data_IF_890745424550
#
_entry.id   IF_890745424550
#
_cell.length_a   1.000
_cell.length_b   1.000
_cell.length_c   1.000
_cell.angle_alpha   90.00
_cell.angle_beta   90.00
_cell.angle_gamma   90.00
#
_symmetry.space_group_name_H-M   'P 1'
#
loop_
_entity.id
_entity.type
_entity.pdbx_description
1 polymer ?
#
# COMPACT_ATOMS: atom_id res chain seq x y z
N UNK A 1 59.13 -3.13 37.82
CA UNK A 1 57.71 -2.16 37.22
C UNK A 1 57.31 -3.15 36.55
N UNK A 2 56.26 -4.66 37.07
CA UNK A 2 55.81 -5.76 36.47
C UNK A 2 54.51 -4.92 35.43
N UNK A 3 54.15 -5.50 34.50
CA UNK A 3 52.86 -4.50 33.64
C UNK A 3 52.04 -5.79 33.28
N UNK A 4 50.93 -5.99 34.41
CA UNK A 4 50.03 -6.48 34.65
C UNK A 4 49.29 -7.06 33.33
N UNK A 5 49.32 -8.33 32.39
CA UNK A 5 48.74 -8.81 31.61
C UNK A 5 47.23 -9.10 31.96
N UNK A 6 46.33 -7.83 31.19
CA UNK A 6 44.70 -7.67 31.54
C UNK A 6 44.40 -9.24 30.49
N UNK A 7 44.01 -10.81 31.56
CA UNK A 7 43.52 -11.43 30.63
C UNK A 7 42.16 -10.98 29.57
N UNK A 8 42.28 -11.31 28.75
CA UNK A 8 41.36 -11.06 27.75
C UNK A 8 39.80 -12.19 27.93
N UNK A 9 39.31 -11.54 28.53
CA UNK A 9 37.66 -12.47 28.74
C UNK A 9 37.89 -13.45 27.07
N UNK A 10 37.46 -14.71 27.44
CA UNK A 10 36.61 -15.46 26.37
C UNK A 10 34.87 -15.30 26.52
N UNK A 11 34.63 -14.55 25.63
CA UNK A 11 32.98 -14.32 24.92
C UNK A 11 32.57 -15.17 25.15
N UNK A 12 31.92 -16.27 25.54
CA UNK A 12 30.96 -17.20 26.30
C UNK A 12 30.48 -17.74 24.90
N UNK A 13 30.18 -19.15 24.40
CA UNK A 13 29.96 -19.33 22.92
C UNK A 13 28.52 -19.02 23.21
N UNK A 14 28.13 -18.34 22.32
CA UNK A 14 26.37 -17.39 21.95
C UNK A 14 25.79 -18.93 21.70
N UNK A 15 24.90 -19.15 22.28
CA UNK A 15 23.56 -19.93 22.46
C UNK A 15 23.02 -20.10 20.82
N UNK A 16 23.36 -20.06 20.18
CA UNK A 16 22.35 -20.19 18.88
C UNK A 16 21.28 -21.16 19.09
N UNK A 17 20.36 -20.37 19.63
CA UNK A 17 18.53 -21.09 19.93
C UNK A 17 18.37 -21.47 18.68
N UNK A 18 18.72 -22.84 18.20
CA UNK A 18 18.11 -23.47 17.00
C UNK A 18 16.39 -23.34 16.36
N UNK A 19 15.71 -22.33 16.91
CA UNK A 19 14.86 -22.60 16.65
C UNK A 19 14.02 -20.55 16.67
N UNK A 20 15.20 -20.07 16.73
CA UNK A 20 14.66 -18.39 15.92
C UNK A 20 15.14 -18.19 14.68
N UNK A 21 13.69 -18.43 14.28
CA UNK A 21 13.60 -17.74 12.62
C UNK A 21 14.39 -16.76 12.22
N UNK A 22 14.96 -17.15 11.25
CA UNK A 22 16.21 -15.97 10.76
C UNK A 22 15.42 -14.48 10.89
N UNK A 23 16.36 -13.60 11.09
CA UNK A 23 15.82 -12.00 11.48
C UNK A 23 15.05 -11.41 10.62
N UNK A 24 13.63 -11.40 9.49
CA UNK A 24 13.48 -11.04 8.12
C UNK A 24 12.77 -12.14 7.49
N UNK A 25 12.28 -13.52 8.46
CA UNK A 25 10.96 -14.46 7.80
C UNK A 25 9.96 -13.73 7.33
N UNK A 26 9.50 -13.09 8.59
CA UNK A 26 8.12 -12.55 8.62
C UNK A 26 7.77 -11.52 7.60
N UNK A 27 8.85 -11.10 7.39
CA UNK A 27 9.16 -9.82 6.37
C UNK A 27 9.06 -10.40 5.00
N UNK A 28 9.80 -11.50 4.77
CA UNK A 28 9.62 -12.24 3.35
C UNK A 28 8.14 -12.81 3.26
N UNK A 29 7.55 -13.52 4.38
CA UNK A 29 6.17 -13.97 4.20
C UNK A 29 5.20 -12.53 3.72
N UNK A 30 5.42 -11.83 4.43
CA UNK A 30 4.64 -10.70 4.33
C UNK A 30 4.46 -9.86 2.60
N UNK A 31 5.74 -9.88 2.07
CA UNK A 31 5.94 -9.03 0.98
C UNK A 31 5.85 -10.32 0.14
N UNK A 32 5.56 -11.78 -0.10
CA UNK A 32 4.84 -12.62 -0.49
C UNK A 32 3.94 -12.57 -0.78
N UNK A 33 3.21 -12.97 0.32
CA UNK A 33 1.57 -12.44 0.90
C UNK A 33 1.09 -11.24 -0.14
N UNK A 34 2.12 -9.99 -0.32
CA UNK A 34 1.45 -9.03 -0.95
C UNK A 34 1.55 -9.29 -2.48
N UNK A 35 2.33 -9.91 -2.86
CA UNK A 35 2.33 -10.46 -4.28
C UNK A 35 0.89 -10.83 -4.93
N UNK A 36 1.11 -12.43 -4.18
CA UNK A 36 0.16 -13.15 -4.25
C UNK A 36 -1.01 -12.50 -3.88
N UNK A 37 -1.60 -11.76 -3.48
CA UNK A 37 -3.04 -10.77 -3.70
C UNK A 37 -2.87 -9.95 -4.63
N UNK A 38 -1.68 -9.21 -4.99
CA UNK A 38 -1.72 -8.56 -6.37
C UNK A 38 -2.24 -9.01 -7.41
N UNK A 39 -1.54 -10.59 -7.53
CA UNK A 39 -2.16 -11.62 -8.73
C UNK A 39 -3.51 -11.81 -8.88
N UNK A 40 -4.19 -12.37 -7.43
CA UNK A 40 -5.19 -12.63 -7.14
C UNK A 40 -6.19 -10.94 -7.70
N UNK A 41 -6.18 -10.11 -7.32
CA UNK A 41 -6.59 -8.60 -7.56
C UNK A 41 -6.05 -8.28 -9.39
N UNK A 42 -5.81 -8.80 -10.11
CA UNK A 42 -5.05 -8.85 -11.38
C UNK A 42 -6.22 -10.39 -12.31
N UNK A 43 -6.08 -11.43 -11.40
CA UNK A 43 -6.74 -12.18 -11.54
C UNK A 43 -8.67 -11.91 -11.82
N UNK A 44 -8.69 -11.39 -10.98
CA UNK A 44 -10.08 -10.92 -10.43
C UNK A 44 -10.81 -9.93 -11.57
N UNK A 45 -9.56 -9.30 -12.35
CA UNK A 45 -10.69 -8.20 -13.84
C UNK A 45 -11.04 -9.58 -14.66
N UNK A 46 -10.63 -10.48 -14.74
CA UNK A 46 -10.75 -11.50 -15.96
C UNK A 46 -12.39 -11.91 -15.87
N UNK A 47 -12.91 -11.40 -15.30
CA UNK A 47 -14.39 -12.19 -14.45
C UNK A 47 -14.17 -13.28 -13.22
N UNK A 48 -15.52 -14.72 -13.55
CA UNK A 48 -16.08 -15.05 -12.43
C UNK A 48 -15.13 -16.05 -12.35
N UNK A 49 -13.61 -16.63 -12.97
CA UNK A 49 -12.97 -17.39 -12.86
C UNK A 49 -12.31 -17.41 -11.39
N UNK A 50 -12.49 -16.26 -10.67
CA UNK A 50 -12.17 -16.47 -9.14
C UNK A 50 -12.97 -16.37 -8.12
N UNK A 51 -14.03 -17.64 -8.29
CA UNK A 51 -15.41 -17.88 -7.61
C UNK A 51 -15.77 -16.45 -6.75
N UNK A 52 -16.66 -16.88 -6.00
CA UNK A 52 -17.41 -16.03 -5.16
C UNK A 52 -16.62 -14.64 -4.34
N UNK A 53 -15.49 -15.62 -3.35
CA UNK A 53 -14.69 -14.63 -2.57
C UNK A 53 -14.35 -13.71 -3.28
N UNK A 54 -13.69 -14.03 -4.72
CA UNK A 54 -12.79 -13.18 -5.35
C UNK A 54 -13.98 -12.08 -6.09
N UNK A 55 -14.94 -12.08 -6.28
CA UNK A 55 -15.84 -11.30 -6.90
C UNK A 55 -16.41 -10.17 -5.97
N UNK A 56 -16.52 -10.73 -4.65
CA UNK A 56 -17.05 -9.89 -3.40
C UNK A 56 -16.06 -9.11 -3.31
N UNK A 57 -14.87 -9.68 -3.11
CA UNK A 57 -13.75 -8.77 -2.72
C UNK A 57 -13.16 -7.47 -4.02
N UNK A 58 -13.76 -7.46 -5.25
CA UNK A 58 -13.87 -7.18 -6.61
C UNK A 58 -14.78 -5.75 -6.13
N UNK A 59 -15.74 -6.50 -5.73
CA UNK A 59 -17.10 -5.39 -5.93
C UNK A 59 -17.05 -4.24 -4.57
N UNK A 60 -16.50 -4.86 -3.46
CA UNK A 60 -16.14 -4.44 -2.39
C UNK A 60 -14.99 -3.17 -2.65
N UNK A 61 -14.19 -3.67 -3.29
CA UNK A 61 -13.03 -2.72 -3.61
C UNK A 61 -13.61 -1.50 -4.85
N UNK A 62 -14.22 -1.85 -5.42
CA UNK A 62 -15.00 -0.85 -6.45
C UNK A 62 -15.83 -0.23 -6.12
N UNK A 63 -17.14 -0.64 -5.33
CA UNK A 63 -17.71 0.29 -4.22
C UNK A 63 -17.01 1.18 -3.53
N UNK A 64 -15.74 1.01 -3.17
CA UNK A 64 -15.07 1.73 -1.76
C UNK A 64 -14.21 3.05 -2.85
N UNK A 65 -13.42 2.44 -3.10
CA UNK A 65 -12.41 3.14 -4.35
C UNK A 65 -12.19 3.01 -5.78
N UNK A 66 -13.52 2.54 -6.27
CA UNK A 66 -13.51 2.60 -7.73
C UNK A 66 -13.03 2.46 -8.82
N UNK A 67 -12.36 3.08 -9.82
CA UNK A 67 -11.71 2.62 -10.74
C UNK A 67 -9.79 2.86 -10.03
N UNK A 68 -9.89 3.31 -9.05
CA UNK A 68 -9.03 3.35 -8.73
C UNK A 68 -8.05 1.82 -7.62
N UNK A 69 -9.26 0.96 -7.70
CA UNK A 69 -9.25 -0.31 -7.56
C UNK A 69 -8.21 -0.91 -8.79
N UNK A 70 -7.96 -0.42 -9.74
CA UNK A 70 -6.84 -0.93 -10.89
C UNK A 70 -5.53 -0.53 -10.64
N UNK A 71 -5.47 0.36 -10.30
CA UNK A 71 -4.14 0.47 -9.48
C UNK A 71 -3.52 -0.22 -7.98
N UNK A 72 -4.33 -0.71 -7.99
CA UNK A 72 -3.73 -1.71 -6.39
C UNK A 72 -3.05 -2.80 -6.78
N UNK A 73 -3.23 -3.37 -7.59
CA UNK A 73 -1.73 -4.48 -7.37
C UNK A 73 -0.59 -4.04 -7.88
N UNK A 74 -0.81 -2.98 -8.21
CA UNK A 74 1.07 -2.28 -9.25
C UNK A 74 1.51 -1.65 -7.82
N UNK A 75 0.41 -1.01 -7.13
CA UNK A 75 1.16 -0.67 -5.78
C UNK A 75 1.46 -1.50 -4.74
N UNK A 76 0.96 -2.82 -4.69
CA UNK A 76 1.03 -3.85 -3.88
C UNK A 76 2.66 -4.46 -4.58
N UNK A 77 2.94 -4.77 -5.73
CA UNK A 77 3.85 -4.99 -5.98
C UNK A 77 5.39 -3.74 -5.34
N UNK A 78 4.83 -2.76 -6.02
CA UNK A 78 5.95 -1.91 -5.46
C UNK A 78 6.23 -1.83 -3.72
N UNK A 79 5.03 -1.75 -3.01
CA UNK A 79 5.32 -2.40 -1.76
C UNK A 79 6.18 -3.11 -1.08
N UNK A 80 5.68 -4.25 -1.83
CA UNK A 80 6.13 -5.79 -1.59
C UNK A 80 7.72 -5.70 -1.80
N UNK A 81 8.31 -5.00 -3.30
CA UNK A 81 9.19 -5.07 -3.81
C UNK A 81 10.08 -3.72 -2.39
N UNK A 82 9.48 -2.64 -2.03
CA UNK A 82 10.42 -1.95 -0.92
C UNK A 82 10.62 -2.91 0.58
N UNK A 83 9.39 -3.57 0.85
CA UNK A 83 9.73 -4.27 2.12
C UNK A 83 10.62 -5.72 1.86
N UNK A 84 10.85 -6.11 0.69
CA UNK A 84 11.98 -6.54 0.59
C UNK A 84 13.59 -6.21 0.53
N UNK A 85 13.52 -4.65 0.15
CA UNK A 85 14.69 -4.02 0.11
C UNK A 85 14.95 -3.39 1.21
N UNK A 86 14.01 -3.15 2.26
CA UNK A 86 14.50 -2.57 3.46
C UNK A 86 15.73 -3.37 4.28
N UNK A 87 16.40 -2.14 4.80
CA UNK A 87 18.09 -3.54 5.72
C UNK A 87 16.98 -3.55 7.01
N UNK A 88 16.43 -2.47 7.72
CA UNK A 88 15.81 -3.24 8.96
C UNK A 88 14.80 -3.44 8.57
N UNK A 89 14.23 -3.98 9.76
CA UNK A 89 12.94 -4.91 9.68
C UNK A 89 11.71 -3.72 9.83
N UNK A 90 11.65 -2.38 9.72
CA UNK A 90 10.43 -1.78 9.71
C UNK A 90 10.48 -1.32 7.88
N UNK A 91 9.22 -0.95 7.68
CA UNK A 91 9.17 -0.04 6.27
C UNK A 91 8.71 1.01 7.17
N UNK A 92 9.66 2.08 6.65
CA UNK A 92 9.35 3.20 7.03
C UNK A 92 8.02 3.67 6.89
N UNK A 93 7.70 4.36 8.15
CA UNK A 93 6.17 4.88 8.37
C UNK A 93 5.32 5.66 7.27
N UNK A 94 6.45 6.43 6.36
CA UNK A 94 6.37 7.21 5.42
C UNK A 94 5.82 6.98 4.24
N UNK A 95 6.52 6.27 4.49
CA UNK A 95 6.19 5.69 2.69
C UNK A 95 4.91 4.45 2.73
N UNK A 96 4.61 4.14 3.68
CA UNK A 96 3.39 3.25 3.88
C UNK A 96 2.10 4.36 3.83
N UNK A 97 2.49 5.18 4.42
CA UNK A 97 1.18 6.71 4.82
C UNK A 97 1.06 7.39 3.22
N UNK A 98 2.37 7.63 2.39
CA UNK A 98 2.43 8.06 1.07
C UNK A 98 1.41 7.37 0.41
N UNK A 99 1.79 5.93 0.38
CA UNK A 99 1.49 4.95 -0.43
C UNK A 99 -0.38 4.98 -0.45
N UNK A 100 -0.67 5.33 0.88
CA UNK A 100 -2.24 5.22 0.87
C UNK A 100 -2.67 6.52 0.52
N UNK A 101 -2.04 7.72 1.01
CA UNK A 101 -2.62 8.98 0.65
C UNK A 101 -2.87 8.68 -1.13
N UNK A 102 -1.69 8.52 -1.83
CA UNK A 102 -1.45 8.66 -2.94
C UNK A 102 -3.42 7.81 -3.75
N UNK A 103 -3.41 6.35 -2.81
CA UNK A 103 -4.59 5.90 -3.78
C UNK A 103 -5.68 6.88 -3.23
N UNK A 104 -5.96 7.11 -1.96
CA UNK A 104 -6.96 8.52 -1.92
C UNK A 104 -6.95 9.44 -3.09
N UNK A 105 -5.89 10.09 -3.13
CA UNK A 105 -6.10 11.17 -3.89
C UNK A 105 -6.60 10.89 -5.57
N UNK A 106 -5.99 9.35 -5.70
CA UNK A 106 -6.50 9.15 -7.26
C UNK A 106 -7.80 8.97 -7.54
N UNK A 107 -8.54 8.01 -6.27
CA UNK A 107 -9.69 7.51 -6.28
C UNK A 107 -10.88 9.43 -6.23
N UNK A 108 -9.98 10.60 -5.86
CA UNK A 108 -10.90 11.97 -5.33
C UNK A 108 -10.41 12.02 -7.49
N UNK A 109 -9.33 11.91 -7.80
CA UNK A 109 -9.05 12.17 -9.38
C UNK A 109 -10.46 11.42 -9.96
N UNK A 110 -10.19 10.18 -9.69
CA UNK A 110 -11.42 9.65 -10.82
C UNK A 110 -12.71 9.89 -10.32
N UNK A 111 -12.96 9.99 -8.85
CA UNK A 111 -14.64 10.50 -8.73
C UNK A 111 -14.87 11.50 -9.50
N UNK A 112 -14.16 12.64 -9.37
CA UNK A 112 -14.60 13.91 -9.96
C UNK A 112 -15.14 13.97 -11.17
N UNK A 113 -14.55 13.79 -12.73
CA UNK A 113 -15.87 13.53 -13.44
C UNK A 113 -17.19 13.05 -13.17
N UNK A 114 -17.01 12.05 -12.72
CA UNK A 114 -18.07 11.04 -12.25
C UNK A 114 -19.10 11.85 -11.47
N UNK A 115 -18.49 12.50 -11.11
CA UNK A 115 -19.81 12.91 -10.27
C UNK A 115 -20.77 13.64 -10.64
N UNK A 116 -20.86 14.49 -12.12
CA UNK A 116 -21.37 15.50 -12.69
C UNK A 116 -22.46 14.80 -13.24
N UNK A 117 -21.80 13.27 -13.80
CA UNK A 117 -22.68 12.38 -14.27
C UNK A 117 -23.41 11.25 -13.81
N UNK A 118 -23.38 11.40 -12.58
CA UNK A 118 -24.28 10.79 -11.49
C UNK A 118 -23.48 9.10 -11.44
N UNK A 119 -22.50 9.11 -12.00
CA UNK A 119 -21.79 7.81 -11.87
C UNK A 119 -20.17 8.13 -10.64
N UNK A 120 -20.68 7.09 -10.20
CA UNK A 120 -19.41 7.13 -8.99
C UNK A 120 -17.90 6.51 -9.24
N UNK A 121 -16.80 7.01 -10.24
CA UNK A 121 -16.01 6.27 -10.97
C UNK A 121 -14.81 6.29 -9.57
N UNK A 122 -14.68 7.36 -8.68
CA UNK A 122 -14.08 7.10 -7.49
C UNK A 122 -14.24 6.38 -6.28
N UNK A 123 -15.31 5.60 -6.23
CA UNK A 123 -16.32 5.01 -5.23
C UNK A 123 -16.60 5.75 -3.94
N UNK A 124 -17.35 5.31 -2.85
CA UNK A 124 -17.63 6.33 -1.78
C UNK A 124 -16.43 7.23 -1.49
N UNK A 125 -15.51 6.72 -1.19
CA UNK A 125 -14.48 7.88 -0.76
C UNK A 125 -13.97 8.89 -1.61
N UNK A 126 -13.98 8.28 -3.10
CA UNK A 126 -13.87 9.93 -3.98
C UNK A 126 -15.15 10.36 -4.17
N UNK A 127 -16.53 9.81 -4.19
CA UNK A 127 -17.73 10.59 -4.57
C UNK A 127 -17.80 11.73 -3.10
N UNK A 128 -17.56 10.91 -1.76
CA UNK A 128 -17.60 11.40 -0.34
C UNK A 128 -16.92 12.96 -0.51
N UNK A 129 -15.59 13.15 -0.86
CA UNK A 129 -14.62 14.24 -0.78
C UNK A 129 -15.58 14.97 -2.09
N UNK A 130 -15.85 14.76 -3.04
CA UNK A 130 -15.98 15.49 -4.34
C UNK A 130 -17.22 16.20 -3.79
N UNK A 131 -17.73 15.57 -3.41
CA UNK A 131 -19.79 16.11 -2.87
C UNK A 131 -19.16 17.68 -1.90
N UNK A 132 -17.82 17.38 -1.07
CA UNK A 132 -17.66 18.52 -0.42
C UNK A 132 -16.75 19.66 -1.05
N UNK A 133 -15.76 18.88 -1.92
CA UNK A 133 -15.02 19.84 -2.59
C UNK A 133 -15.62 20.25 -3.88
N UNK A 134 -16.66 20.19 -4.84
CA UNK A 134 -16.79 20.31 -5.58
C UNK A 134 -18.56 21.37 -5.69
N UNK A 135 -18.83 21.97 -4.39
CA UNK A 135 -19.65 22.42 -3.77
C UNK A 135 -18.47 24.20 -3.51
N UNK A 136 -17.58 23.78 -2.96
CA UNK A 136 -16.82 25.24 -2.84
C UNK A 136 -15.73 25.41 -4.54
N UNK A 137 -15.50 24.90 -5.34
CA UNK A 137 -14.81 24.99 -6.62
C UNK A 137 -14.96 24.19 -7.88
N UNK A 138 -14.64 24.80 -9.16
CA UNK A 138 -14.94 23.92 -10.55
C UNK A 138 -14.14 22.85 -10.64
N UNK A 139 -14.67 21.95 -11.10
CA UNK A 139 -14.49 20.78 -11.93
C UNK A 139 -12.61 20.77 -12.11
N UNK A 140 -12.38 21.12 -12.90
CA UNK A 140 -11.13 21.90 -13.22
C UNK A 140 -10.09 22.54 -11.82
N UNK A 141 -10.23 22.92 -11.33
CA UNK A 141 -9.77 23.27 -9.69
C UNK A 141 -9.73 22.25 -8.89
N UNK A 142 -10.86 21.51 -8.72
CA UNK A 142 -10.26 20.48 -7.86
C UNK A 142 -9.34 19.33 -8.05
N UNK A 143 -9.72 19.11 -9.61
CA UNK A 143 -8.94 18.08 -10.37
C UNK A 143 -7.21 18.44 -10.06
N UNK A 144 -7.22 19.72 -10.22
CA UNK A 144 -5.99 20.77 -10.04
C UNK A 144 -4.93 20.06 -8.73
N UNK A 145 -5.94 20.36 -7.46
CA UNK A 145 -5.65 20.32 -6.23
C UNK A 145 -5.56 19.01 -5.97
N UNK A 146 -6.15 17.97 -6.18
CA UNK A 146 -5.98 16.48 -6.10
C UNK A 146 -4.86 16.49 -6.55
N UNK A 147 -4.20 16.63 -7.82
CA UNK A 147 -2.70 16.50 -8.39
C UNK A 147 -1.79 16.70 -7.62
N UNK A 148 -1.60 17.74 -7.51
CA UNK A 148 -0.69 18.90 -6.74
C UNK A 148 -0.73 17.41 -5.65
N UNK A 149 -1.96 17.50 -4.42
CA UNK A 149 -1.93 16.80 -3.13
C UNK A 149 -1.41 15.46 -3.28
N UNK A 150 -1.60 14.42 -4.47
CA UNK A 150 -1.03 13.45 -5.03
C UNK A 150 0.83 13.50 -5.31
N UNK A 151 0.79 14.43 -5.77
CA UNK A 151 2.69 14.89 -6.39
C UNK A 151 3.41 15.35 -4.81
N UNK A 152 2.81 15.51 -3.85
CA UNK A 152 3.21 16.20 -2.26
C UNK A 152 3.36 14.94 -1.47
N UNK A 153 2.23 13.93 -2.03
CA UNK A 153 2.30 12.54 -1.22
C UNK A 153 3.20 11.50 -1.87
N UNK A 154 3.11 11.77 -3.36
CA UNK A 154 4.42 10.50 -3.92
C UNK A 154 5.93 10.67 -3.74
#
# INVERSE_FOLDING_TARGET
>A
MAKKRRGRKKKAPEVVNKHELPGGFWRQVVAFLMIVFAVLLVVSWFGDSGGKLLSTVRDFMLNLIGWTYYLLPAMLVYLSVLVFRAPDNRIDPPVTVSSILMLFWFSCIFGAPGHTQGVAHGGILGAGVNDFVLDLVDLPVAILIYVVLALITA
#
